data_IF_742278673474
#
_entry.id   IF_742278673474
#
_cell.length_a   1.000
_cell.length_b   1.000
_cell.length_c   1.000
_cell.angle_alpha   90.00
_cell.angle_beta   90.00
_cell.angle_gamma   90.00
#
_symmetry.space_group_name_H-M   'P 1'
#
loop_
_entity.id
_entity.type
_entity.pdbx_description
1 polymer ?
#
# COMPACT_ATOMS: atom_id res chain seq x y z
N UNK A 1 -11.35 -19.09 -6.33
CA UNK A 1 -12.12 -19.85 -5.78
C UNK A 1 -11.85 -21.30 -5.11
N UNK A 2 -10.31 -22.17 -5.21
CA UNK A 2 -9.67 -22.98 -4.68
C UNK A 2 -9.47 -22.60 -2.95
N UNK A 3 -10.30 -21.62 -2.24
CA UNK A 3 -9.76 -21.31 -0.88
C UNK A 3 -10.65 -22.13 -0.47
N UNK A 4 -10.44 -22.48 0.90
CA UNK A 4 -10.47 -23.90 1.48
C UNK A 4 -11.93 -23.10 2.67
N UNK A 5 -11.64 -21.38 2.60
CA UNK A 5 -12.97 -20.79 3.61
C UNK A 5 -13.57 -20.61 2.65
N UNK A 6 -14.74 -21.18 2.85
CA UNK A 6 -16.23 -20.89 2.00
C UNK A 6 -17.04 -19.81 1.94
N UNK A 7 -17.04 -19.81 3.10
CA UNK A 7 -18.22 -18.54 3.21
C UNK A 7 -17.60 -17.32 3.08
N UNK A 8 -17.86 -17.15 1.79
CA UNK A 8 -16.89 -15.49 1.18
C UNK A 8 -17.61 -15.41 -0.10
N UNK A 9 -17.98 -13.57 -0.03
CA UNK A 9 -18.45 -13.35 -1.67
C UNK A 9 -17.17 -13.02 -1.84
N UNK A 10 -17.10 -12.52 -3.76
CA UNK A 10 -16.40 -12.36 -4.09
C UNK A 10 -17.08 -10.83 -5.18
N UNK A 11 -16.47 -9.73 -5.20
CA UNK A 11 -16.55 -8.45 -5.72
C UNK A 11 -15.91 -8.26 -7.19
N UNK A 12 -16.38 -9.01 -8.55
CA UNK A 12 -15.58 -8.18 -9.21
C UNK A 12 -15.83 -7.14 -9.57
N UNK A 13 -15.12 -5.73 -10.25
CA UNK A 13 -15.15 -4.59 -10.43
C UNK A 13 -14.48 -4.45 -11.59
N UNK A 14 -15.71 -4.74 -12.69
CA UNK A 14 -15.23 -4.18 -14.20
C UNK A 14 -15.12 -2.30 -14.31
N UNK A 15 -13.40 -2.01 -14.30
CA UNK A 15 -13.73 -0.74 -14.27
C UNK A 15 -13.35 -0.47 -15.82
N UNK A 16 -14.78 -0.66 -16.72
CA UNK A 16 -14.30 -0.18 -18.48
C UNK A 16 -13.41 -0.91 -18.92
N UNK A 17 -13.23 -2.22 -18.84
CA UNK A 17 -12.00 -3.19 -19.80
C UNK A 17 -12.52 -2.66 -21.58
N UNK A 18 -11.40 -3.01 -21.93
CA UNK A 18 -11.54 -3.22 -23.27
C UNK A 18 -11.18 -4.32 -24.07
N UNK A 19 -10.86 -5.39 -23.23
CA UNK A 19 -10.30 -6.24 -23.59
C UNK A 19 -11.48 -7.86 -23.66
N UNK A 20 -11.37 -9.28 -23.23
CA UNK A 20 -12.11 -10.04 -22.69
C UNK A 20 -12.05 -9.85 -21.28
N UNK A 21 -11.68 -9.19 -20.25
CA UNK A 21 -11.80 -9.13 -18.65
C UNK A 21 -13.52 -8.88 -18.80
N UNK A 22 -14.08 -8.00 -19.14
CA UNK A 22 -15.81 -8.10 -18.94
C UNK A 22 -16.14 -9.30 -18.83
N UNK A 23 -15.87 -10.01 -20.23
CA UNK A 23 -16.69 -11.31 -20.28
C UNK A 23 -16.87 -12.30 -19.56
N UNK A 24 -15.41 -12.53 -18.89
CA UNK A 24 -14.53 -13.25 -18.58
C UNK A 24 -14.98 -13.32 -16.81
N UNK A 25 -14.99 -12.15 -16.06
CA UNK A 25 -16.25 -11.73 -14.92
C UNK A 25 -17.72 -11.97 -15.18
N UNK A 26 -18.20 -12.23 -16.45
CA UNK A 26 -19.48 -12.83 -16.33
C UNK A 26 -19.18 -14.09 -16.48
N UNK A 27 -18.53 -14.45 -17.14
CA UNK A 27 -18.03 -16.23 -17.15
C UNK A 27 -18.14 -16.83 -15.98
N UNK A 28 -17.47 -16.21 -15.04
CA UNK A 28 -17.00 -16.46 -13.85
C UNK A 28 -18.46 -16.67 -12.72
N UNK A 29 -19.21 -15.42 -12.53
CA UNK A 29 -20.35 -15.09 -12.24
C UNK A 29 -21.42 -16.21 -12.16
N UNK A 30 -20.88 -16.36 -13.53
CA UNK A 30 -22.27 -18.13 -14.12
C UNK A 30 -21.97 -19.21 -13.59
N UNK A 31 -20.28 -19.14 -12.61
CA UNK A 31 -19.90 -20.51 -12.50
C UNK A 31 -20.11 -20.95 -10.85
N UNK A 32 -19.94 -19.62 -10.52
CA UNK A 32 -19.85 -19.54 -8.77
C UNK A 32 -20.78 -18.50 -8.21
N UNK A 33 -21.80 -18.53 -7.66
CA UNK A 33 -22.82 -17.88 -6.74
C UNK A 33 -22.37 -16.59 -6.02
N UNK A 34 -21.08 -17.49 -4.99
CA UNK A 34 -20.21 -16.24 -4.70
C UNK A 34 -19.85 -14.85 -5.14
N UNK A 35 -19.70 -14.94 -6.56
CA UNK A 35 -19.38 -13.73 -7.42
C UNK A 35 -20.52 -12.51 -7.67
N UNK A 36 -20.09 -11.70 -7.22
CA UNK A 36 -20.68 -10.18 -7.96
C UNK A 36 -20.07 -9.66 -8.93
N UNK A 37 -21.14 -8.90 -10.22
CA UNK A 37 -19.74 -8.35 -10.77
C UNK A 37 -20.51 -7.45 -11.36
N UNK A 38 -19.85 -6.53 -11.11
CA UNK A 38 -20.60 -4.71 -11.33
C UNK A 38 -19.23 -3.71 -12.85
N UNK A 39 -19.90 -3.95 -14.00
CA UNK A 39 -19.46 -2.99 -14.99
C UNK A 39 -19.55 -1.50 -14.48
N UNK A 40 -18.55 -0.74 -14.83
CA UNK A 40 -18.42 0.92 -14.51
C UNK A 40 -18.17 1.65 -15.64
N UNK A 41 -18.29 2.61 -16.13
CA UNK A 41 -17.01 3.31 -16.64
C UNK A 41 -15.59 3.75 -15.92
N UNK A 42 -14.78 3.35 -16.74
CA UNK A 42 -13.43 3.74 -16.39
C UNK A 42 -13.69 4.44 -15.47
N UNK A 43 -12.75 4.86 -14.19
CA UNK A 43 -12.60 5.65 -13.44
C UNK A 43 -11.25 5.66 -12.00
N UNK A 44 -10.18 4.26 -12.87
CA UNK A 44 -9.37 4.03 -12.03
C UNK A 44 -9.67 3.07 -11.07
N UNK A 45 -8.23 2.44 -10.50
CA UNK A 45 -8.55 1.12 -9.39
C UNK A 45 -8.98 2.06 -8.05
N UNK A 46 -8.81 2.88 -7.73
CA UNK A 46 -9.09 3.88 -6.29
C UNK A 46 -10.52 3.21 -6.42
N UNK A 47 -11.58 3.85 -7.67
CA UNK A 47 -12.91 3.95 -7.92
C UNK A 47 -13.36 2.38 -8.06
N UNK A 48 -12.68 1.42 -7.98
CA UNK A 48 -13.21 0.30 -8.55
C UNK A 48 -13.24 -0.30 -7.33
N UNK A 49 -12.18 -0.09 -6.44
CA UNK A 49 -12.02 -0.28 -4.86
C UNK A 49 -12.97 0.39 -3.60
N UNK A 50 -13.82 1.55 -4.28
CA UNK A 50 -14.59 1.76 -3.42
C UNK A 50 -15.68 1.96 -4.07
N UNK A 51 -15.97 1.15 -5.35
CA UNK A 51 -17.39 0.98 -5.87
C UNK A 51 -17.58 -0.78 -5.18
N UNK A 52 -16.39 -1.69 -4.90
CA UNK A 52 -16.73 -2.96 -3.83
C UNK A 52 -16.99 -2.77 -3.06
N UNK A 53 -16.08 -1.89 -2.21
CA UNK A 53 -16.05 -1.19 -0.29
C UNK A 53 -17.98 -0.87 -0.46
N UNK A 54 -18.05 0.01 -1.49
CA UNK A 54 -19.76 0.82 -0.93
C UNK A 54 -20.43 -1.21 -1.19
N UNK A 55 -20.35 -2.08 -1.96
CA UNK A 55 -21.45 -2.95 -2.01
C UNK A 55 -21.00 -4.22 -0.66
N UNK A 56 -19.89 -4.38 -0.10
CA UNK A 56 -19.66 -5.13 0.34
C UNK A 56 -20.31 -5.42 1.89
N UNK A 57 -20.74 -6.76 1.94
CA UNK A 57 -21.30 -7.14 2.85
C UNK A 57 -20.70 -7.93 3.95
N UNK A 58 -19.81 -8.46 3.70
CA UNK A 58 -18.54 -9.55 4.57
C UNK A 58 -18.38 -8.79 5.79
N UNK A 59 -18.20 -9.48 7.28
CA UNK A 59 -17.33 -8.69 8.26
C UNK A 59 -16.02 -8.59 8.44
N UNK A 60 -15.54 -8.91 7.39
CA UNK A 60 -14.47 -8.31 6.91
C UNK A 60 -14.42 -8.30 5.44
N UNK A 61 -13.08 -7.44 5.21
CA UNK A 61 -12.71 -6.79 3.53
C UNK A 61 -11.43 -7.34 3.40
N UNK A 62 -11.23 -8.18 2.51
CA UNK A 62 -9.73 -8.31 1.23
C UNK A 62 -9.80 -7.76 0.71
N UNK A 63 -8.41 -7.28 -0.03
CA UNK A 63 -8.65 -6.88 -1.61
C UNK A 63 -7.15 -7.79 -2.18
N UNK A 64 -7.38 -7.75 -3.41
CA UNK A 64 -6.54 -8.93 -4.63
C UNK A 64 -6.92 -8.48 -5.68
N UNK A 65 -5.56 -7.62 -6.16
CA UNK A 65 -4.95 -7.45 -7.60
C UNK A 65 -5.57 -8.37 -8.58
N UNK A 66 -5.93 -7.86 -9.97
CA UNK A 66 -6.26 -8.72 -10.60
C UNK A 66 -5.72 -10.02 -11.76
N UNK A 67 -3.89 -8.88 -11.30
CA UNK A 67 -2.60 -9.81 -12.12
C UNK A 67 -2.02 -10.62 -10.87
N UNK A 68 -3.17 -10.48 -9.65
CA UNK A 68 -2.15 -11.35 -8.75
C UNK A 68 -2.74 -12.92 -8.35
N UNK A 69 -2.14 -13.72 -7.03
CA UNK A 69 -3.01 -14.60 -7.02
C UNK A 69 -2.80 -14.81 -5.24
N UNK A 70 -3.94 -15.88 -4.19
CA UNK A 70 -3.70 -16.43 -3.32
C UNK A 70 -3.84 -17.84 -3.11
N UNK A 71 -2.68 -17.89 -1.99
CA UNK A 71 -2.94 -19.28 -1.49
C UNK A 71 -4.28 -19.53 -1.07
N UNK A 72 -4.39 -21.16 -1.36
CA UNK A 72 -5.89 -21.51 -0.96
C UNK A 72 -6.43 -21.35 0.84
N UNK A 73 -5.30 -21.82 1.07
CA UNK A 73 -5.45 -21.14 2.82
C UNK A 73 -5.49 -20.30 3.24
N UNK A 74 -5.30 -18.58 2.62
CA UNK A 74 -4.76 -17.18 2.99
C UNK A 74 -6.11 -16.95 3.91
N UNK A 75 -7.12 -17.22 3.25
CA UNK A 75 -8.69 -16.52 3.93
C UNK A 75 -9.11 -17.64 5.12
N UNK A 76 -8.94 -18.47 5.28
CA UNK A 76 -8.71 -19.42 6.41
C UNK A 76 -7.86 -18.85 7.27
N UNK A 77 -7.01 -19.23 7.18
CA UNK A 77 -5.94 -18.86 8.30
C UNK A 77 -5.96 -17.35 8.99
N UNK A 78 -6.06 -16.52 8.03
CA UNK A 78 -6.37 -15.48 8.35
C UNK A 78 -7.44 -15.23 9.30
N UNK A 79 -8.50 -15.46 8.93
CA UNK A 79 -9.80 -15.26 9.60
C UNK A 79 -9.72 -16.13 11.39
N UNK A 80 -8.84 -17.18 11.18
CA UNK A 80 -8.32 -18.07 12.24
C UNK A 80 -7.65 -16.83 13.44
N UNK A 81 -6.85 -16.17 12.70
CA UNK A 81 -5.96 -15.38 13.49
C UNK A 81 -6.79 -14.07 13.89
N UNK A 82 -7.63 -13.44 12.98
CA UNK A 82 -8.15 -12.18 13.05
C UNK A 82 -9.60 -12.58 14.90
N UNK A 83 -9.64 -14.28 14.47
CA UNK A 83 -10.48 -14.65 15.88
C UNK A 83 -9.68 -15.11 16.88
N UNK A 84 -8.69 -15.91 16.96
CA UNK A 84 -7.79 -15.76 17.84
C UNK A 84 -7.16 -14.20 18.22
N UNK A 85 -7.10 -13.25 17.73
CA UNK A 85 -6.21 -11.88 18.40
C UNK A 85 -7.61 -11.00 18.69
N UNK A 86 -7.69 -10.96 19.93
CA UNK A 86 -8.72 -10.30 20.49
C UNK A 86 -8.92 -8.70 20.65
N UNK A 87 -7.57 -8.35 20.07
CA UNK A 87 -7.06 -6.79 20.53
C UNK A 87 -6.59 -6.14 19.39
N UNK A 88 -6.52 -6.81 17.86
CA UNK A 88 -6.73 -6.40 16.67
C UNK A 88 -7.95 -6.27 15.71
N UNK A 89 -7.76 -5.15 14.71
CA UNK A 89 -8.97 -5.44 13.80
C UNK A 89 -8.34 -5.46 12.59
N UNK A 90 -6.67 -5.94 12.38
CA UNK A 90 -5.98 -6.49 11.20
C UNK A 90 -5.25 -7.31 11.57
N UNK A 91 -5.01 -7.91 10.44
CA UNK A 91 -3.91 -9.34 10.52
C UNK A 91 -3.74 -9.46 8.90
N UNK A 92 -2.60 -9.37 9.07
CA UNK A 92 -1.05 -9.39 7.83
C UNK A 92 -0.65 -9.97 7.14
N UNK A 93 -0.83 -11.08 6.42
CA UNK A 93 0.12 -11.89 6.25
C UNK A 93 1.77 -11.75 5.10
N UNK A 94 2.34 -12.83 4.70
CA UNK A 94 3.87 -11.92 3.89
C UNK A 94 3.49 -12.88 2.58
N UNK A 95 4.45 -11.72 2.04
CA UNK A 95 4.43 -12.08 0.45
C UNK A 95 5.23 -12.62 -0.24
N UNK A 96 5.41 -13.45 -1.32
CA UNK A 96 5.58 -14.11 -2.21
C UNK A 96 5.47 -13.05 -3.80
N UNK A 97 7.05 -13.01 -4.01
CA UNK A 97 7.20 -12.65 -5.48
C UNK A 97 7.27 -13.20 -6.71
N UNK A 98 6.39 -13.58 -6.96
CA UNK A 98 6.62 -14.19 -8.11
C UNK A 98 6.77 -13.59 -9.75
N UNK A 99 8.07 -14.40 -10.20
CA UNK A 99 8.74 -13.63 -11.41
C UNK A 99 8.41 -14.28 -12.64
N UNK A 100 8.44 -13.59 -13.79
CA UNK A 100 8.37 -14.26 -15.21
C UNK A 100 9.30 -15.35 -15.73
N UNK A 101 10.54 -15.49 -14.65
CA UNK A 101 11.78 -16.34 -14.89
C UNK A 101 11.37 -17.54 -14.01
N UNK A 102 9.73 -17.83 -13.81
CA UNK A 102 9.62 -18.74 -12.43
C UNK A 102 10.48 -18.52 -11.19
N UNK A 103 11.40 -17.50 -10.99
CA UNK A 103 11.76 -17.41 -9.66
C UNK A 103 10.50 -17.04 -8.99
N UNK A 104 10.49 -17.68 -7.66
CA UNK A 104 9.60 -17.16 -6.46
C UNK A 104 11.10 -16.31 -4.81
N UNK A 105 10.09 -15.61 -4.33
CA UNK A 105 10.61 -14.96 -3.43
C UNK A 105 10.21 -14.77 -2.04
N UNK A 106 10.08 -15.37 -1.55
CA UNK A 106 9.17 -14.92 -0.25
C UNK A 106 9.77 -13.81 0.67
N UNK A 107 9.79 -11.86 0.69
CA UNK A 107 10.35 -11.03 0.38
C UNK A 107 10.14 -10.92 2.44
N UNK A 108 9.53 -12.04 3.38
CA UNK A 108 9.13 -11.54 4.76
C UNK A 108 9.22 -12.26 5.43
N UNK A 109 9.83 -13.52 5.51
CA UNK A 109 10.24 -14.89 5.86
C UNK A 109 10.99 -14.95 6.93
N UNK A 110 12.48 -13.77 7.19
CA UNK A 110 12.86 -13.52 7.82
C UNK A 110 12.07 -12.50 9.27
N UNK A 111 11.56 -12.03 9.00
CA UNK A 111 10.99 -11.34 9.93
C UNK A 111 9.75 -12.05 11.16
N UNK A 112 9.88 -11.56 12.39
CA UNK A 112 8.92 -12.38 13.40
C UNK A 112 7.88 -11.80 13.36
N UNK A 113 6.70 -12.96 13.82
CA UNK A 113 5.67 -12.80 13.88
C UNK A 113 4.81 -11.51 15.18
N UNK A 114 4.53 -10.72 14.69
CA UNK A 114 4.02 -9.50 15.95
C UNK A 114 2.80 -8.87 15.85
N UNK A 115 2.17 -8.41 16.88
CA UNK A 115 1.54 -7.91 17.39
C UNK A 115 1.66 -6.13 17.51
N UNK A 116 0.94 -5.82 16.74
CA UNK A 116 1.52 -3.80 16.85
C UNK A 116 0.19 -3.08 17.17
N UNK A 117 0.42 -2.08 18.20
CA UNK A 117 -1.02 -1.60 18.35
C UNK A 117 -0.97 -0.33 17.10
N UNK A 118 -1.88 0.71 17.21
CA UNK A 118 -2.07 1.76 16.20
C UNK A 118 -1.31 2.52 16.34
N UNK A 119 -0.71 2.76 17.16
CA UNK A 119 0.38 4.21 17.32
C UNK A 119 2.01 3.09 16.69
N UNK A 120 2.35 1.75 17.64
CA UNK A 120 3.17 1.22 16.39
C UNK A 120 3.01 0.98 14.81
N UNK A 121 2.17 0.43 14.50
CA UNK A 121 1.86 0.41 13.07
C UNK A 121 2.13 1.85 12.49
N UNK A 122 1.37 2.77 13.18
CA UNK A 122 1.31 4.08 12.38
C UNK A 122 2.93 4.84 12.29
N UNK A 123 3.83 4.47 13.44
CA UNK A 123 5.36 4.68 13.71
C UNK A 123 6.36 4.12 12.82
N UNK A 124 5.98 2.86 12.69
CA UNK A 124 6.50 2.22 11.33
C UNK A 124 6.02 1.95 9.89
N UNK A 125 4.43 2.78 9.73
CA UNK A 125 3.91 3.39 8.44
C UNK A 125 4.79 4.24 7.75
N UNK A 126 5.17 4.92 8.68
CA UNK A 126 5.58 6.69 8.46
C UNK A 126 6.89 6.26 8.02
N UNK A 127 7.83 5.64 8.98
CA UNK A 127 9.17 5.40 9.07
C UNK A 127 9.46 4.01 8.01
N UNK A 128 8.52 3.65 7.42
CA UNK A 128 8.60 2.36 6.00
C UNK A 128 9.52 1.15 6.46
N UNK A 129 9.10 1.03 8.16
CA UNK A 129 9.69 -0.24 9.09
C UNK A 129 8.72 -1.07 9.26
N UNK A 130 8.69 -2.18 9.49
CA UNK A 130 9.01 -3.49 9.73
C UNK A 130 7.22 -3.79 8.92
N UNK A 131 7.29 -3.41 7.45
CA UNK A 131 6.48 -3.96 6.46
C UNK A 131 4.87 -3.00 6.74
N UNK A 132 4.82 -2.06 7.36
CA UNK A 132 3.43 -1.19 7.84
C UNK A 132 3.67 -0.03 6.68
N UNK A 133 4.52 -0.27 5.83
CA UNK A 133 4.32 0.68 4.58
C UNK A 133 4.30 -0.33 3.32
N UNK A 134 3.18 -0.86 3.52
CA UNK A 134 2.94 -2.22 2.33
C UNK A 134 1.47 -1.96 1.75
N UNK A 135 1.40 -2.77 0.60
CA UNK A 135 -0.20 -2.75 -0.50
C UNK A 135 -1.16 -3.29 0.65
N UNK A 136 -2.48 -2.88 0.12
CA UNK A 136 -4.02 -3.75 1.28
C UNK A 136 -4.16 -5.03 0.84
N UNK A 137 -3.48 -5.23 -0.03
CA UNK A 137 -3.59 -6.86 -0.33
C UNK A 137 -3.40 -8.02 0.13
N UNK A 138 -2.38 -7.70 0.76
CA UNK A 138 -1.67 -9.01 2.07
C UNK A 138 -2.55 -8.92 3.62
N UNK A 139 -3.98 -8.20 3.30
CA UNK A 139 -4.38 -7.91 4.84
C UNK A 139 -6.07 -8.16 4.40
N UNK A 140 -6.62 -8.66 5.67
CA UNK A 140 -7.72 -8.79 6.12
C UNK A 140 -8.26 -7.82 6.97
N UNK A 141 -8.87 -7.01 6.91
CA UNK A 141 -9.41 -6.08 7.67
C UNK A 141 -10.70 -6.30 8.05
N UNK A 142 -11.70 -5.94 9.59
CA UNK A 142 -12.44 -5.97 10.00
C UNK A 142 -12.95 -4.99 8.84
N UNK A 143 -14.40 -5.33 8.71
CA UNK A 143 -14.98 -4.41 7.81
C UNK A 143 -15.64 -2.63 8.96
N UNK A 144 -15.68 -2.72 9.75
CA UNK A 144 -16.19 -1.95 11.14
C UNK A 144 -15.20 -0.38 10.43
N UNK A 145 -14.18 -0.87 10.26
CA UNK A 145 -13.57 0.54 10.02
C UNK A 145 -13.29 0.93 8.85
N UNK A 146 -14.31 0.76 7.66
CA UNK A 146 -14.26 1.45 6.77
C UNK A 146 -15.41 2.03 6.79
N UNK A 147 -16.40 1.84 7.81
CA UNK A 147 -17.94 2.15 8.43
C UNK A 147 -17.70 3.97 8.97
N UNK A 148 -18.98 4.38 8.91
CA UNK A 148 -18.84 5.26 10.86
C UNK A 148 -20.06 4.86 11.36
N UNK A 149 -20.34 5.05 12.54
CA UNK A 149 -21.05 5.11 13.27
C UNK A 149 -22.96 4.59 12.59
N UNK A 150 -23.46 5.27 11.65
CA UNK A 150 -24.69 4.97 10.76
C UNK A 150 -24.22 3.64 9.79
N UNK A 151 -22.98 3.06 9.69
CA UNK A 151 -23.10 1.86 8.85
C UNK A 151 -22.37 2.06 7.46
N UNK A 152 -22.62 3.87 7.56
CA UNK A 152 -21.88 4.27 5.81
C UNK A 152 -20.18 3.64 5.56
N UNK A 153 -20.53 3.65 4.45
CA UNK A 153 -18.59 3.61 3.96
C UNK A 153 -18.10 4.76 4.12
N UNK A 154 -16.91 5.32 4.79
CA UNK A 154 -16.51 6.89 4.83
C UNK A 154 -14.92 6.82 4.77
N UNK A 155 -14.56 5.69 5.01
CA UNK A 155 -12.99 5.26 4.83
C UNK A 155 -12.48 4.99 2.98
N UNK A 156 -12.59 5.59 2.44
CA UNK A 156 -12.66 5.61 0.50
C UNK A 156 -11.12 5.91 0.24
N UNK A 157 -10.41 4.79 -0.48
CA UNK A 157 -9.23 4.95 -1.40
C UNK A 157 -9.40 6.72 -1.83
N UNK A 158 -8.41 7.75 -1.88
CA UNK A 158 -8.22 8.85 -2.85
C UNK A 158 -8.26 8.53 -4.53
N UNK A 159 -9.34 8.82 -4.94
CA UNK A 159 -9.56 8.44 -6.46
C UNK A 159 -7.91 9.62 -7.17
N UNK A 160 -8.07 9.55 -8.59
CA UNK A 160 -6.70 10.12 -9.32
C UNK A 160 -5.38 9.96 -8.78
N UNK A 161 -5.03 9.10 -7.80
CA UNK A 161 -3.78 9.31 -7.35
C UNK A 161 -3.06 7.76 -7.60
N UNK A 162 -1.95 7.42 -7.57
CA UNK A 162 -1.13 6.22 -7.37
C UNK A 162 -0.63 5.95 -6.22
N UNK A 163 -0.64 5.19 -5.55
CA UNK A 163 -0.18 4.32 -4.12
C UNK A 163 -1.47 5.16 -3.23
N UNK A 164 -2.38 4.99 -3.38
CA UNK A 164 -3.84 5.01 -3.10
C UNK A 164 -3.85 4.47 -1.33
N UNK A 165 -3.32 3.21 -1.29
CA UNK A 165 -3.46 2.26 -0.54
C UNK A 165 -2.47 3.00 0.96
N UNK A 166 -1.63 3.98 0.69
CA UNK A 166 -1.12 4.55 1.91
C UNK A 166 -1.71 5.71 2.55
N UNK A 167 -2.95 6.37 1.61
CA UNK A 167 -3.68 7.27 2.37
C UNK A 167 -4.66 6.35 3.15
N UNK A 168 -5.35 5.02 2.47
CA UNK A 168 -6.38 4.53 2.82
C UNK A 168 -5.65 3.79 4.22
N UNK A 169 -4.72 3.15 3.89
CA UNK A 169 -3.98 2.90 5.47
C UNK A 169 -3.05 3.19 6.73
N UNK A 170 -3.59 4.57 6.38
CA UNK A 170 -3.59 5.87 7.85
C UNK A 170 -4.45 5.93 8.35
N UNK A 171 -5.35 5.98 7.18
CA UNK A 171 -7.16 5.92 7.91
C UNK A 171 -7.28 4.68 9.05
N UNK A 172 -7.05 3.71 8.30
CA UNK A 172 -7.82 2.26 8.92
C UNK A 172 -6.31 2.38 10.18
N UNK A 173 -4.96 2.44 10.06
CA UNK A 173 -4.30 2.89 11.28
C UNK A 173 -4.76 3.16 12.37
N UNK A 174 -4.94 4.39 12.20
CA UNK A 174 -5.46 5.28 12.90
C UNK A 174 -6.76 4.83 13.73
N UNK A 175 -7.61 4.13 12.99
CA UNK A 175 -8.90 3.71 13.33
C UNK A 175 -8.73 2.55 14.46
N UNK A 176 -8.00 1.41 13.86
CA UNK A 176 -7.96 0.33 14.75
C UNK A 176 -7.05 0.07 15.86
N UNK A 177 -7.48 -0.85 16.75
CA UNK A 177 -6.95 -0.83 17.81
C UNK A 177 -5.53 -1.77 17.69
N UNK A 178 -5.52 -2.75 16.73
CA UNK A 178 -3.86 -3.27 16.39
C UNK A 178 -3.82 -3.80 14.87
N UNK A 179 -2.95 -4.46 14.89
CA UNK A 179 -2.41 -5.33 13.48
C UNK A 179 -1.59 -6.59 14.00
N UNK A 180 -2.16 -7.75 13.64
CA UNK A 180 -0.94 -8.85 13.88
C UNK A 180 -0.71 -9.25 12.68
N UNK A 181 0.95 -9.46 12.65
CA UNK A 181 1.58 -9.99 11.10
C UNK A 181 1.98 -10.69 11.77
N UNK A 182 2.03 -11.88 10.34
CA UNK A 182 2.71 -13.12 10.05
C UNK A 182 3.24 -13.50 9.02
N UNK A 183 4.71 -13.52 9.44
CA UNK A 183 5.52 -13.67 8.04
C UNK A 183 5.17 -14.58 6.91
N UNK A 184 4.28 -15.66 7.11
CA UNK A 184 4.16 -16.61 6.21
C UNK A 184 3.30 -15.90 4.81
N UNK A 185 4.11 -16.52 3.66
CA UNK A 185 3.84 -16.08 1.87
C UNK A 185 2.25 -16.84 1.84
N UNK A 186 1.56 -15.68 1.74
CA UNK A 186 0.47 -16.35 1.42
C UNK A 186 -0.79 -15.45 0.30
N UNK A 187 0.03 -14.45 0.10
CA UNK A 187 -0.18 -13.59 -1.24
C UNK A 187 0.74 -13.60 -1.98
N UNK A 188 0.36 -13.73 -3.97
CA UNK A 188 1.81 -13.88 -4.86
C UNK A 188 1.56 -12.78 -5.36
N UNK A 189 2.01 -12.29 -5.50
CA UNK A 189 2.47 -10.93 -5.92
C UNK A 189 3.38 -11.13 -7.39
N UNK A 190 2.34 -11.15 -8.60
CA UNK A 190 3.07 -11.39 -10.21
C UNK A 190 3.86 -10.39 -10.38
N UNK A 191 5.41 -10.53 -10.70
CA UNK A 191 6.31 -9.58 -11.45
C UNK A 191 6.30 -9.69 -12.52
N UNK A 192 5.88 -8.76 -13.88
CA UNK A 192 5.81 -8.68 -14.14
C UNK A 192 6.87 -7.11 -15.13
N UNK A 193 7.01 -7.71 -16.70
CA UNK A 193 8.12 -6.65 -17.44
C UNK A 193 6.80 -5.46 -18.01
N UNK A 194 7.15 -4.38 -17.58
CA UNK A 194 6.27 -3.13 -17.85
C UNK A 194 5.31 -2.89 -17.17
N UNK A 195 5.14 -2.95 -15.84
CA UNK A 195 4.54 -2.73 -14.99
C UNK A 195 4.29 -1.37 -14.46
N UNK A 196 3.12 -0.96 -13.90
CA UNK A 196 2.87 0.74 -14.20
C UNK A 196 3.76 1.48 -13.06
N UNK A 197 4.68 0.57 -11.80
CA UNK A 197 6.17 0.91 -11.76
C UNK A 197 7.47 1.20 -12.51
N UNK A 198 7.42 0.17 -13.79
CA UNK A 198 8.23 0.76 -14.84
C UNK A 198 8.04 1.29 -15.86
N UNK A 199 7.07 2.00 -16.09
CA UNK A 199 6.93 2.87 -16.75
C UNK A 199 7.59 4.55 -16.94
N UNK A 200 7.50 4.72 -18.25
CA UNK A 200 8.17 6.30 -17.88
C UNK A 200 7.57 7.13 -16.88
N UNK A 201 7.37 8.73 -17.06
CA UNK A 201 7.17 9.37 -16.60
C UNK A 201 6.00 9.82 -17.26
N UNK A 202 4.90 9.84 -16.16
CA UNK A 202 3.50 10.17 -16.14
C UNK A 202 3.06 11.31 -15.29
N UNK A 203 1.56 11.35 -15.21
CA UNK A 203 1.07 12.09 -14.37
C UNK A 203 0.93 11.71 -13.45
N UNK A 204 1.20 10.77 -12.23
CA UNK A 204 0.96 10.25 -11.55
C UNK A 204 3.14 10.03 -10.63
N UNK A 205 3.62 10.25 -11.32
CA UNK A 205 5.66 10.24 -11.41
C UNK A 205 5.56 10.76 -9.66
N UNK A 206 4.57 11.94 -9.33
CA UNK A 206 4.44 12.56 -7.91
C UNK A 206 3.85 12.16 -7.40
N UNK A 207 3.27 11.02 -7.23
CA UNK A 207 2.03 10.78 -6.32
C UNK A 207 2.65 10.43 -5.13
N UNK A 208 3.94 9.97 -4.84
CA UNK A 208 4.12 9.48 -3.63
C UNK A 208 4.50 10.59 -2.90
N UNK A 209 4.93 11.52 -3.26
CA UNK A 209 5.25 12.67 -2.81
C UNK A 209 3.73 13.93 -1.88
N UNK A 210 2.83 13.18 -3.02
CA UNK A 210 1.58 14.30 -2.56
C UNK A 210 0.79 13.49 -2.22
N UNK A 211 1.02 12.04 -1.93
CA UNK A 211 0.11 11.37 -0.94
C UNK A 211 0.64 11.24 0.27
N UNK A 212 1.98 10.97 0.48
CA UNK A 212 2.67 11.66 1.65
C UNK A 212 2.46 12.87 2.75
N UNK A 213 2.25 13.93 1.85
CA UNK A 213 1.44 15.01 2.00
C UNK A 213 -0.18 14.98 2.56
N UNK A 214 -0.82 14.47 2.04
CA UNK A 214 -2.17 13.64 2.07
C UNK A 214 -2.82 13.22 3.88
N UNK A 215 -1.49 12.36 3.45
CA UNK A 215 -1.89 11.17 4.80
C UNK A 215 -1.05 11.68 5.61
N UNK A 216 -0.43 12.60 5.97
CA UNK A 216 0.22 12.91 7.36
C UNK A 216 -0.83 14.09 7.61
N UNK A 217 -1.27 14.97 6.62
CA UNK A 217 -1.99 16.11 6.94
C UNK A 217 -3.45 15.85 8.04
N UNK A 218 -3.61 14.66 7.06
CA UNK A 218 -5.24 13.95 7.67
C UNK A 218 -4.72 13.38 9.48
N UNK A 219 -3.30 12.27 9.12
CA UNK A 219 -3.05 11.77 10.17
C UNK A 219 -2.63 13.06 11.69
N UNK A 220 -1.88 14.51 11.28
CA UNK A 220 -2.22 15.31 11.96
C UNK A 220 -3.77 16.11 12.52
N UNK A 221 -4.81 16.42 11.46
CA UNK A 221 -5.58 16.67 11.90
C UNK A 221 -6.69 15.70 12.79
N UNK A 222 -6.24 14.55 12.70
CA UNK A 222 -7.40 13.73 13.57
C UNK A 222 -6.29 13.09 14.78
N UNK A 223 -5.45 14.04 15.45
CA UNK A 223 -4.60 14.25 16.87
C UNK A 223 -3.18 13.36 17.01
N UNK A 224 -3.00 12.73 15.64
CA UNK A 224 -1.43 11.79 16.10
C UNK A 224 -0.46 13.07 16.69
N UNK A 225 0.18 12.52 17.48
CA UNK A 225 1.06 13.74 17.84
C UNK A 225 2.45 13.73 18.15
N UNK A 226 3.44 12.57 17.31
CA UNK A 226 3.95 12.28 16.93
C UNK A 226 4.55 12.75 15.69
N UNK A 227 4.85 14.37 15.95
CA UNK A 227 5.56 15.24 14.98
C UNK A 227 6.86 14.97 14.01
N UNK A 228 7.84 14.35 14.56
CA UNK A 228 9.23 13.10 13.92
C UNK A 228 8.81 12.98 13.24
N UNK A 229 7.55 11.68 13.39
CA UNK A 229 7.43 10.90 12.58
C UNK A 229 6.12 11.53 11.34
N UNK A 230 5.44 11.86 11.85
CA UNK A 230 4.60 13.00 10.65
C UNK A 230 5.58 13.12 9.90
N UNK A 231 6.66 14.10 10.22
CA UNK A 231 8.18 14.84 9.32
C UNK A 231 8.25 14.09 8.39
N UNK A 232 9.14 12.39 9.28
CA UNK A 232 9.68 11.94 8.44
C UNK A 232 8.93 10.84 7.42
N UNK A 233 7.31 10.52 7.20
CA UNK A 233 6.82 10.64 6.48
C UNK A 233 6.46 11.36 5.26
N UNK A 234 6.43 12.90 5.66
CA UNK A 234 6.73 13.53 4.36
C UNK A 234 7.46 13.90 3.59
N UNK A 235 9.12 13.56 4.18
CA UNK A 235 10.19 13.78 3.73
C UNK A 235 10.71 12.40 2.88
N UNK A 236 10.02 11.55 3.69
CA UNK A 236 10.17 10.17 3.10
C UNK A 236 9.34 9.91 1.50
N UNK A 237 8.46 10.13 1.51
CA UNK A 237 7.63 10.44 0.57
C UNK A 237 7.59 11.58 -0.90
N UNK A 238 8.62 12.35 -0.46
CA UNK A 238 9.52 13.53 -1.18
C UNK A 238 10.47 13.18 -1.74
N UNK A 239 11.68 11.47 -1.09
CA UNK A 239 12.50 11.31 -0.88
C UNK A 239 12.70 10.11 -2.54
N UNK A 240 11.19 9.52 -2.09
CA UNK A 240 10.99 8.20 -2.89
C UNK A 240 10.23 8.76 -4.05
N UNK A 241 10.17 9.95 -4.24
CA UNK A 241 9.59 10.47 -5.32
C UNK A 241 10.53 11.10 -6.50
N UNK A 242 11.85 11.74 -5.36
CA UNK A 242 12.69 12.25 -6.49
C UNK A 242 13.66 11.27 -6.70
N UNK A 243 13.50 10.13 -6.17
CA UNK A 243 14.49 8.65 -6.45
C UNK A 243 13.88 8.22 -7.53
N UNK A 244 12.57 7.83 -7.78
CA UNK A 244 11.36 7.25 -8.91
C UNK A 244 11.65 8.49 -10.01
N UNK A 245 11.46 9.60 -10.04
CA UNK A 245 11.97 10.81 -11.19
C UNK A 245 13.16 11.05 -12.12
N UNK A 246 14.24 10.64 -10.90
CA UNK A 246 15.67 10.41 -11.25
C UNK A 246 15.52 8.79 -12.11
N UNK A 247 15.32 8.01 -11.62
CA UNK A 247 15.11 6.54 -12.28
C UNK A 247 14.20 7.08 -13.75
N UNK A 248 13.37 7.25 -13.51
CA UNK A 248 12.69 7.71 -15.01
C UNK A 248 13.24 8.70 -15.84
N UNK A 249 14.64 9.61 -15.96
CA UNK A 249 15.04 10.40 -16.31
C UNK A 249 14.52 11.60 -17.02
N UNK A 250 13.66 11.95 -15.49
CA UNK A 250 13.19 13.41 -15.79
C UNK A 250 13.88 14.51 -16.12
N UNK A 251 13.30 15.44 -16.52
CA UNK A 251 13.91 16.99 -17.02
C UNK A 251 14.35 17.41 -15.95
N UNK A 252 15.56 18.66 -16.02
CA UNK A 252 15.70 19.33 -14.82
C UNK A 252 15.10 20.50 -14.09
N UNK A 253 13.80 20.83 -14.43
CA UNK A 253 12.82 21.63 -13.93
C UNK A 253 12.13 20.61 -12.72
N UNK A 254 12.05 19.48 -13.00
CA UNK A 254 11.06 18.48 -12.46
C UNK A 254 11.73 18.03 -11.38
N UNK A 255 13.17 17.56 -11.37
CA UNK A 255 14.21 17.43 -10.49
C UNK A 255 14.33 18.40 -9.63
N UNK A 256 14.41 19.62 -10.24
CA UNK A 256 14.68 20.90 -8.91
C UNK A 256 13.43 21.38 -8.00
N UNK A 257 12.31 20.68 -8.92
CA UNK A 257 10.99 20.88 -7.40
C UNK A 257 11.28 20.22 -7.02
N UNK A 258 11.22 18.45 -7.45
CA UNK A 258 11.16 17.27 -6.06
C UNK A 258 12.20 17.24 -5.06
N UNK A 259 13.45 18.24 -5.61
CA UNK A 259 14.64 18.06 -4.78
C UNK A 259 14.49 19.27 -3.78
N UNK A 260 13.59 20.35 -4.05
CA UNK A 260 13.22 21.73 -3.07
C UNK A 260 12.12 21.02 -2.17
N UNK A 261 11.24 20.32 -2.66
CA UNK A 261 10.50 19.94 -1.51
C UNK A 261 10.58 18.90 -0.86
N UNK A 262 11.78 17.94 -1.16
CA UNK A 262 12.47 17.25 -0.67
C UNK A 262 13.12 18.00 0.94
N UNK A 263 14.22 19.11 0.48
CA UNK A 263 14.84 19.63 1.32
C UNK A 263 13.77 20.51 2.18
N UNK A 264 12.87 21.07 1.98
CA UNK A 264 12.38 21.63 2.98
C UNK A 264 11.40 21.14 3.81
N UNK A 265 11.06 19.76 3.68
CA UNK A 265 10.48 19.08 4.72
C UNK A 265 11.64 17.65 5.92
N UNK A 266 13.30 17.98 5.23
CA UNK A 266 14.07 17.29 5.36
C UNK A 266 14.90 17.83 6.76
N UNK A 267 14.68 19.32 6.91
CA UNK A 267 15.20 20.12 8.27
C UNK A 267 15.18 19.36 9.48
N UNK A 268 13.48 19.21 9.92
CA UNK A 268 12.90 18.59 10.99
C UNK A 268 13.53 17.25 11.24
N UNK A 269 13.74 16.90 10.24
CA UNK A 269 14.06 15.19 10.35
C UNK A 269 15.78 15.31 10.75
N UNK A 270 16.49 16.02 9.81
CA UNK A 270 17.73 15.86 10.18
C UNK A 270 18.49 16.38 11.55
N UNK A 271 18.04 17.25 12.20
CA UNK A 271 17.51 17.92 13.68
C UNK A 271 17.32 16.47 14.24
N UNK A 272 16.73 15.32 14.38
CA UNK A 272 16.09 14.65 15.18
C UNK A 272 17.39 13.75 15.43
N UNK A 273 17.41 13.62 16.84
CA UNK A 273 17.98 12.49 17.72
C UNK A 273 17.25 10.51 17.25
N UNK A 274 16.09 10.78 16.57
CA UNK A 274 15.77 9.45 16.24
C UNK A 274 16.13 9.24 15.37
N UNK A 275 16.27 9.78 14.19
CA UNK A 275 16.81 9.29 12.53
C UNK A 275 18.72 9.08 12.97
N UNK A 276 19.61 8.14 12.50
CA UNK A 276 20.38 7.37 12.27
C UNK A 276 21.31 8.26 11.26
N UNK A 277 22.31 8.81 11.74
CA UNK A 277 23.43 9.47 11.38
C UNK A 277 24.12 9.36 10.23
N UNK A 278 23.50 7.66 9.12
CA UNK A 278 23.49 7.31 8.34
C UNK A 278 22.42 7.87 7.56
N UNK A 279 21.05 7.89 7.77
CA UNK A 279 19.93 7.99 6.83
C UNK A 279 20.22 9.45 6.85
N UNK A 280 20.36 10.28 7.88
CA UNK A 280 20.70 11.75 7.39
C UNK A 280 21.45 11.83 6.35
N UNK A 281 22.80 11.10 6.34
CA UNK A 281 23.53 11.56 5.21
C UNK A 281 23.06 10.97 4.03
N UNK A 282 22.32 10.13 4.00
CA UNK A 282 21.64 9.86 2.57
C UNK A 282 20.69 10.79 1.92
N UNK A 283 20.12 11.17 3.30
CA UNK A 283 18.43 12.13 2.88
C UNK A 283 19.46 13.69 2.44
N UNK A 284 20.47 14.19 2.77
CA UNK A 284 21.64 15.14 2.39
C UNK A 284 21.84 14.67 1.23
N UNK A 285 23.04 13.54 0.90
CA UNK A 285 23.25 13.26 -0.17
C UNK A 285 21.86 13.28 -1.38
N UNK A 286 21.19 12.87 -1.27
CA UNK A 286 19.73 12.92 -2.10
C UNK A 286 19.46 14.46 -2.05
N UNK A 287 19.46 15.27 -1.67
CA UNK A 287 19.07 16.83 -1.56
C UNK A 287 20.31 17.99 -2.26
N UNK A 288 21.61 17.48 -2.31
CA UNK A 288 23.11 18.56 -2.42
C UNK A 288 23.28 17.78 -3.50
N UNK A 289 23.29 16.05 -4.08
CA UNK A 289 24.19 15.49 -5.25
C UNK A 289 23.06 14.19 -6.03
N UNK A 290 21.81 14.67 -6.56
CA UNK A 290 20.85 13.60 -6.04
C UNK A 290 21.14 12.55 -7.55
N UNK A 291 21.69 13.64 -9.06
CA UNK A 291 21.80 11.93 -9.76
C UNK A 291 23.63 11.11 -9.59
N UNK A 292 24.28 11.95 -8.50
CA UNK A 292 25.65 11.31 -8.32
C UNK A 292 25.04 10.48 -7.20
N UNK A 293 24.14 10.83 -5.75
CA UNK A 293 23.36 9.41 -5.04
C UNK A 293 22.76 8.76 -5.69
N UNK A 294 22.01 8.90 -6.94
CA UNK A 294 21.10 8.07 -7.59
C UNK A 294 21.81 7.08 -8.21
N UNK A 295 22.85 7.39 -8.92
CA UNK A 295 23.91 6.70 -9.44
C UNK A 295 25.25 5.59 -8.78
N UNK A 296 25.03 6.13 -7.85
CA UNK A 296 25.68 5.21 -6.88
C UNK A 296 24.91 3.90 -6.21
N UNK A 297 23.95 4.86 -5.79
CA UNK A 297 22.93 3.31 -5.65
C UNK A 297 21.98 2.36 -6.23
N UNK A 298 22.04 2.68 -7.53
CA UNK A 298 21.73 1.73 -8.65
C UNK A 298 22.85 0.90 -9.26
N UNK A 299 24.10 1.35 -8.91
CA UNK A 299 24.96 0.38 -9.52
C UNK A 299 25.62 -0.22 -7.82
N UNK A 300 24.86 -0.56 -6.84
CA UNK A 300 25.27 -1.14 -5.57
C UNK A 300 24.17 -1.88 -5.35
N UNK A 301 23.29 -2.01 -6.09
CA UNK A 301 22.20 -2.57 -6.01
C UNK A 301 21.08 -2.82 -5.28
N UNK A 302 21.44 -1.48 -4.21
CA UNK A 302 20.25 -0.80 -2.84
C UNK A 302 19.23 -0.58 -3.76
N UNK A 303 17.72 -1.81 -3.88
CA UNK A 303 16.76 -1.48 -4.61
C UNK A 303 15.66 -1.51 -2.82
#
# INVERSE_FOLDING_TARGET
MGQTYKNLEIILIDDGSTDKSSEMCDAWSRLDDRIRVVHKANGGLSSARNEGLGIAMGARIAFVDSDDWIDSEMLATMNRWMDEQSAVDVVMCGTIKNYENGREQCIDGDLPQRVFTSDQALHNFLYRSNRMASAVWNKLFDATLFKDDEGKTVVLFPEGLDNEDYYLLAHIYRKMRGIYFNPRGFYHYCIRTGSITTAGMNAHSLDKGISSERYCNYLEKSGYTDKVALAYGRMQGWYDTLYDVLNKQADGATIAYCRHRLADRASYVLSSPQVSVLRKAKIWAMIHIPRIYHSLTVLKGEQ
#
